data_IF_295387958950
#
_entry.id   IF_295387958950
#
_cell.length_a   1.000
_cell.length_b   1.000
_cell.length_c   1.000
_cell.angle_alpha   90.00
_cell.angle_beta   90.00
_cell.angle_gamma   90.00
#
_symmetry.space_group_name_H-M   'P 1'
#
loop_
_entity.id
_entity.type
_entity.pdbx_description
1 polymer ?
#
# COMPACT_ATOMS: atom_id res chain seq x y z
N UNK A 1 -17.70 22.21 6.80
CA UNK A 1 -17.77 22.45 5.37
C UNK A 1 -18.66 21.67 4.61
N UNK A 2 -18.97 20.26 5.12
CA UNK A 2 -19.93 19.31 4.75
C UNK A 2 -21.23 18.81 4.68
N UNK A 3 -21.76 20.09 6.00
CA UNK A 3 -23.25 20.17 6.14
C UNK A 3 -23.71 20.75 5.12
N UNK A 4 -23.46 21.39 4.51
CA UNK A 4 -23.91 22.09 3.50
C UNK A 4 -24.19 22.04 2.39
N UNK A 5 -23.16 20.59 1.96
CA UNK A 5 -23.35 19.74 -0.07
C UNK A 5 -24.83 19.02 0.34
N UNK A 6 -25.32 18.89 -1.04
CA UNK A 6 -25.85 17.95 -1.76
C UNK A 6 -25.71 16.51 -1.22
N UNK A 7 -26.84 15.32 -0.95
CA UNK A 7 -26.98 14.48 -1.01
C UNK A 7 -25.54 13.32 -1.26
N UNK A 8 -25.81 13.45 -2.76
CA UNK A 8 -24.45 13.15 -3.53
C UNK A 8 -22.78 13.40 -3.31
N UNK A 9 -22.11 14.62 -3.62
CA UNK A 9 -21.48 14.84 -3.23
C UNK A 9 -21.14 14.76 -1.73
N UNK A 10 -21.81 14.87 -0.73
CA UNK A 10 -21.55 14.67 0.28
C UNK A 10 -20.58 12.96 0.66
N UNK A 11 -21.34 12.04 -0.24
CA UNK A 11 -21.35 10.44 -0.24
C UNK A 11 -19.83 10.24 -0.96
N UNK A 12 -20.00 10.93 -2.20
CA UNK A 12 -18.53 11.10 -2.81
C UNK A 12 -17.65 11.22 -1.97
N UNK A 13 -17.74 12.16 -1.36
CA UNK A 13 -16.49 12.55 -0.46
C UNK A 13 -16.15 11.58 0.72
N UNK A 14 -16.94 10.88 1.20
CA UNK A 14 -16.87 9.93 2.69
C UNK A 14 -16.13 8.69 2.22
N UNK A 15 -16.56 8.37 0.68
CA UNK A 15 -16.23 7.54 -0.22
C UNK A 15 -15.08 7.20 -0.57
N UNK A 16 -14.83 8.40 -0.91
CA UNK A 16 -13.36 8.78 -1.57
C UNK A 16 -12.18 8.78 -0.18
N UNK A 17 -12.81 9.46 1.11
CA UNK A 17 -11.87 9.55 1.73
C UNK A 17 -11.62 7.56 2.26
N UNK A 18 -12.27 6.99 2.57
CA UNK A 18 -11.87 5.82 3.08
C UNK A 18 -11.37 4.95 1.89
N UNK A 19 -11.65 5.42 0.70
CA UNK A 19 -10.71 4.72 -0.42
C UNK A 19 -9.13 5.38 -0.13
N UNK A 20 -8.73 6.45 -0.17
CA UNK A 20 -7.52 6.87 -0.34
C UNK A 20 -6.70 6.52 1.33
N UNK A 21 -7.62 6.65 2.33
CA UNK A 21 -7.04 5.73 3.77
C UNK A 21 -6.86 4.25 3.36
N UNK A 22 -7.74 3.34 2.47
CA UNK A 22 -7.07 2.10 2.44
C UNK A 22 -5.83 2.07 1.52
N UNK A 23 -5.95 2.80 0.42
CA UNK A 23 -4.37 2.98 -0.61
C UNK A 23 -3.42 3.25 -0.12
N UNK A 24 -3.38 4.51 1.02
CA UNK A 24 -2.19 4.60 1.72
C UNK A 24 -2.00 3.71 2.73
N UNK A 25 -2.80 2.93 3.45
CA UNK A 25 -2.59 1.63 4.08
C UNK A 25 -2.32 0.49 3.64
N UNK A 26 -2.58 0.16 2.26
CA UNK A 26 -2.24 -0.91 1.60
C UNK A 26 -1.02 -1.09 1.16
N UNK A 27 -0.88 0.29 0.43
CA UNK A 27 0.42 1.14 -0.16
C UNK A 27 1.90 0.87 0.93
N UNK A 28 1.60 1.20 1.92
CA UNK A 28 2.63 1.02 2.89
C UNK A 28 2.94 -0.01 3.42
N UNK A 29 1.60 -1.62 3.67
CA UNK A 29 1.72 -2.33 4.03
C UNK A 29 2.97 -3.17 2.53
N UNK A 30 2.10 -3.06 1.36
CA UNK A 30 2.50 -3.88 0.55
C UNK A 30 4.54 -3.13 -0.09
N UNK A 31 4.57 -1.84 0.15
CA UNK A 31 5.89 -1.43 0.04
C UNK A 31 6.91 -2.08 1.34
N UNK A 32 6.53 -2.05 2.46
CA UNK A 32 7.06 -3.05 3.19
C UNK A 32 7.63 -4.10 2.87
N UNK A 33 6.29 -4.94 2.36
CA UNK A 33 6.76 -6.66 1.83
C UNK A 33 7.44 -6.78 1.19
N UNK A 34 7.19 -6.12 -0.03
CA UNK A 34 8.22 -6.00 -1.57
C UNK A 34 9.75 -5.46 -0.94
N UNK A 35 10.38 -4.80 -0.15
CA UNK A 35 11.03 -4.57 0.37
C UNK A 35 11.62 -5.46 1.31
N UNK A 36 11.08 -5.80 1.98
CA UNK A 36 11.87 -7.06 2.57
C UNK A 36 11.83 -8.17 1.83
N UNK A 37 11.40 -8.44 0.91
CA UNK A 37 11.45 -9.75 -0.29
C UNK A 37 12.81 -9.29 -1.17
N UNK A 38 12.68 -7.79 -1.45
CA UNK A 38 13.89 -7.66 -2.21
C UNK A 38 15.33 -7.95 -1.18
N UNK A 39 15.14 -7.62 0.05
CA UNK A 39 16.74 -7.99 1.04
C UNK A 39 17.00 -9.07 1.31
N UNK A 40 15.90 -10.00 1.23
CA UNK A 40 16.10 -11.36 1.11
C UNK A 40 16.25 -12.41 0.16
N UNK A 41 16.07 -11.69 -0.94
CA UNK A 41 16.28 -12.38 -2.49
C UNK A 41 17.73 -11.68 -2.54
N UNK A 42 18.09 -10.63 -2.05
CA UNK A 42 19.82 -10.49 -2.26
C UNK A 42 20.90 -11.36 -1.72
N UNK A 43 19.89 -11.08 0.25
CA UNK A 43 20.94 -11.91 0.69
C UNK A 43 20.92 -14.02 0.77
N UNK A 44 20.27 -14.06 0.33
CA UNK A 44 19.80 -15.49 -0.28
C UNK A 44 20.98 -15.72 -1.36
N UNK A 45 20.98 -14.58 -2.27
CA UNK A 45 21.86 -14.63 -3.49
C UNK A 45 23.30 -14.61 -2.89
N UNK A 46 23.34 -13.89 -2.00
CA UNK A 46 25.18 -13.58 -0.98
C UNK A 46 25.33 -15.31 -0.53
N UNK A 47 24.41 -15.70 -0.15
CA UNK A 47 24.31 -16.61 1.22
C UNK A 47 25.04 -17.96 0.24
N UNK A 48 24.52 -18.33 -0.79
CA UNK A 48 24.32 -19.21 -1.84
C UNK A 48 25.73 -19.37 -2.67
N UNK A 49 25.95 -18.01 -3.55
CA UNK A 49 27.42 -17.87 -3.65
C UNK A 49 28.51 -18.22 -2.60
N UNK A 50 28.22 -17.23 -1.55
CA UNK A 50 29.87 -17.61 -0.62
C UNK A 50 29.36 -19.28 -0.17
N UNK A 51 28.43 -20.08 0.05
CA UNK A 51 28.64 -20.96 -0.01
C UNK A 51 29.51 -21.95 -1.02
N UNK A 52 28.74 -21.82 -2.01
CA UNK A 52 29.82 -22.12 -3.46
C UNK A 52 30.97 -21.99 -2.91
N UNK A 53 31.58 -20.85 -2.86
CA UNK A 53 33.15 -20.37 -2.68
C UNK A 53 33.79 -21.50 -1.60
N UNK A 54 32.88 -21.26 -0.52
CA UNK A 54 33.24 -22.03 0.20
C UNK A 54 33.56 -23.54 -0.19
N UNK A 55 32.75 -23.97 -0.62
CA UNK A 55 32.26 -25.30 -1.08
C UNK A 55 33.88 -25.71 -1.93
N UNK A 56 34.09 -24.57 -2.47
CA UNK A 56 35.40 -24.42 -3.73
C UNK A 56 36.47 -24.75 -2.93
N UNK A 57 36.68 -24.22 -1.95
CA UNK A 57 37.87 -24.11 -0.90
C UNK A 57 37.92 -25.28 -0.27
N UNK A 58 36.90 -25.90 0.21
CA UNK A 58 37.00 -27.30 1.08
C UNK A 58 37.04 -28.16 0.32
N UNK A 59 37.02 -28.09 -0.92
CA UNK A 59 37.43 -29.15 -2.43
C UNK A 59 38.59 -28.88 -2.54
N UNK A 60 39.19 -28.03 -2.81
CA UNK A 60 41.06 -27.79 -2.64
C UNK A 60 41.39 -27.96 -1.55
N UNK A 61 41.34 -27.88 -0.23
CA UNK A 61 41.79 -28.79 1.20
C UNK A 61 41.71 -30.06 1.51
N UNK A 62 40.51 -30.97 1.27
CA UNK A 62 40.41 -31.92 0.81
C UNK A 62 41.02 -32.73 0.10
N UNK A 63 41.05 -32.29 -1.58
CA UNK A 63 40.78 -33.50 -2.37
C UNK A 63 42.28 -33.06 -3.32
N UNK A 64 42.54 -31.91 -3.28
CA UNK A 64 43.44 -31.40 -4.30
C UNK A 64 45.15 -31.26 -3.38
N UNK A 65 44.85 -30.80 -2.34
CA UNK A 65 45.95 -30.83 -1.10
C UNK A 65 46.90 -31.74 -0.94
N UNK A 66 46.19 -32.66 -0.43
CA UNK A 66 47.02 -34.01 -0.40
C UNK A 66 47.50 -34.42 -1.62
N UNK A 67 47.19 -34.39 -2.66
CA UNK A 67 47.57 -34.81 -4.05
C UNK A 67 48.92 -33.94 -4.19
N UNK A 68 48.84 -32.98 -4.14
CA UNK A 68 50.04 -32.06 -4.42
C UNK A 68 51.15 -31.59 -3.17
N UNK A 69 51.23 -31.89 -1.67
CA UNK A 69 51.75 -31.83 -0.58
C UNK A 69 53.31 -32.00 -0.66
N UNK A 70 53.15 -33.30 -1.48
CA UNK A 70 54.81 -33.77 -1.80
C UNK A 70 55.43 -32.55 -2.89
N UNK A 71 54.62 -32.11 -3.92
CA UNK A 71 55.36 -31.49 -5.09
C UNK A 71 55.24 -30.23 -4.27
N UNK A 72 54.76 -29.55 -3.50
CA UNK A 72 54.39 -28.16 -2.92
C UNK A 72 55.93 -28.07 -1.56
N UNK A 73 56.70 -29.33 -1.39
CA UNK A 73 57.58 -29.09 -0.43
C UNK A 73 58.55 -28.98 -1.48
N UNK A 74 58.86 -29.81 -2.77
CA UNK A 74 59.95 -29.90 -3.27
C UNK A 74 59.85 -28.93 -4.72
N UNK A 75 58.82 -28.43 -5.34
CA UNK A 75 58.49 -27.46 -6.22
C UNK A 75 59.16 -26.47 -5.92
N UNK A 76 60.25 -26.02 -6.74
CA UNK A 76 60.74 -24.41 -6.95
C UNK A 76 59.78 -23.58 -7.53
N UNK A 77 58.75 -23.65 -8.04
CA UNK A 77 57.45 -22.82 -8.16
C UNK A 77 56.59 -22.70 -7.82
N UNK A 78 55.86 -22.26 -6.38
CA UNK A 78 54.65 -22.32 -6.01
C UNK A 78 53.60 -22.32 -6.67
N UNK A 79 53.29 -23.25 -6.22
CA UNK A 79 51.77 -24.12 -7.01
C UNK A 79 50.23 -23.15 -6.11
N UNK A 80 50.15 -22.26 -6.42
CA UNK A 80 49.12 -21.57 -6.46
C UNK A 80 47.65 -22.22 -5.93
N UNK A 81 47.75 -23.50 -6.81
CA UNK A 81 46.42 -24.03 -7.13
C UNK A 81 46.10 -25.23 -5.52
N UNK A 82 46.91 -25.05 -4.91
CA UNK A 82 47.40 -25.41 -3.34
C UNK A 82 46.51 -24.76 -1.98
N UNK A 83 46.06 -23.34 -2.44
CA UNK A 83 45.87 -22.26 -2.18
C UNK A 83 44.22 -22.23 -1.98
N UNK A 84 43.12 -22.49 -1.01
CA UNK A 84 41.95 -22.42 -1.18
C UNK A 84 41.06 -21.37 -1.52
N UNK A 85 41.74 -20.67 -0.78
CA UNK A 85 41.15 -19.06 -1.12
C UNK A 85 41.60 -18.93 -3.18
N UNK A 86 43.13 -19.45 -3.50
CA UNK A 86 42.95 -18.77 -5.22
C UNK A 86 42.14 -19.56 -5.90
N UNK A 87 42.04 -21.27 -5.72
CA UNK A 87 40.68 -21.22 -6.12
C UNK A 87 39.17 -21.14 -6.29
N UNK A 88 39.03 -20.51 -5.30
CA UNK A 88 37.51 -19.93 -4.56
C UNK A 88 37.70 -18.91 -5.60
N UNK A 89 38.95 -17.37 -5.58
CA UNK A 89 38.77 -16.29 -6.55
C UNK A 89 38.71 -16.60 -8.24
N UNK A 90 39.56 -17.67 -8.42
CA UNK A 90 40.07 -18.14 -9.39
C UNK A 90 38.33 -18.19 -10.51
N UNK A 91 37.83 -19.17 -9.92
CA UNK A 91 36.69 -19.79 -10.28
C UNK A 91 35.59 -18.69 -10.12
N UNK A 92 35.15 -17.91 -8.83
CA UNK A 92 34.88 -16.64 -9.01
C UNK A 92 34.89 -15.70 -9.96
N UNK A 93 36.20 -15.45 -10.18
CA UNK A 93 36.44 -14.78 -11.38
C UNK A 93 36.04 -15.34 -12.59
N UNK A 94 36.06 -16.56 -12.88
CA UNK A 94 35.14 -16.79 -14.30
C UNK A 94 33.70 -16.81 -14.32
N UNK A 95 33.00 -17.11 -12.82
CA UNK A 95 31.57 -16.94 -12.52
C UNK A 95 31.28 -15.75 -13.47
N UNK A 96 32.20 -14.66 -12.74
CA UNK A 96 31.68 -13.16 -13.42
C UNK A 96 31.86 -12.85 -15.17
N UNK A 97 32.54 -13.75 -15.58
CA UNK A 97 32.73 -13.17 -17.12
C UNK A 97 31.61 -13.41 -17.86
N UNK A 98 30.12 -14.15 -16.89
CA UNK A 98 29.24 -14.06 -17.43
C UNK A 98 28.24 -12.73 -17.85
N UNK A 99 27.26 -11.90 -18.46
CA UNK A 99 27.27 -10.56 -18.20
C UNK A 99 26.34 -10.55 -16.95
N UNK A 100 25.19 -11.72 -16.85
CA UNK A 100 24.62 -11.33 -15.56
C UNK A 100 25.20 -11.07 -14.09
N UNK A 101 26.40 -12.03 -14.59
CA UNK A 101 26.90 -12.00 -12.99
C UNK A 101 28.34 -10.92 -12.80
N UNK A 102 28.32 -9.61 -13.85
CA UNK A 102 29.59 -9.32 -13.93
C UNK A 102 29.96 -8.49 -12.97
N UNK A 103 28.73 -8.03 -12.40
CA UNK A 103 28.99 -6.54 -11.32
C UNK A 103 29.03 -7.41 -9.96
N UNK A 104 28.80 -9.11 -9.24
CA UNK A 104 29.08 -9.37 -8.20
C UNK A 104 30.79 -9.27 -7.87
N UNK A 105 30.64 -9.16 -6.73
CA UNK A 105 32.31 -9.45 -6.52
C UNK A 105 32.24 -10.23 -5.26
N UNK A 106 33.35 -11.23 -5.13
CA UNK A 106 33.90 -11.87 -4.09
C UNK A 106 35.20 -11.55 -3.79
N UNK A 107 35.59 -11.40 -2.47
CA UNK A 107 36.76 -11.56 -2.02
C UNK A 107 37.22 -12.05 -0.61
N UNK A 108 38.21 -13.07 -0.44
CA UNK A 108 38.83 -12.92 0.85
C UNK A 108 39.51 -11.65 1.55
N UNK A 109 38.77 -10.95 2.34
CA UNK A 109 39.41 -9.85 2.90
C UNK A 109 40.44 -9.87 4.48
N UNK A 110 41.73 -10.18 4.36
CA UNK A 110 42.84 -10.60 5.40
C UNK A 110 43.06 -9.44 6.11
N UNK A 111 43.47 -8.93 7.31
CA UNK A 111 44.15 -8.09 8.11
C UNK A 111 45.39 -8.27 7.46
N UNK A 112 46.54 -9.11 7.29
CA UNK A 112 47.43 -9.61 7.28
C UNK A 112 47.64 -10.94 6.13
N UNK A 113 47.62 -10.53 5.01
CA UNK A 113 47.75 -11.55 4.07
C UNK A 113 48.79 -12.03 3.11
N UNK A 114 48.96 -13.09 2.76
CA UNK A 114 50.42 -13.43 2.32
C UNK A 114 50.48 -12.86 0.85
N UNK A 115 49.08 -12.87 0.16
CA UNK A 115 48.84 -11.59 -1.24
C UNK A 115 48.47 -10.41 -1.14
N UNK A 116 49.12 -9.10 -1.12
CA UNK A 116 48.51 -8.09 -0.90
C UNK A 116 47.33 -7.16 -1.43
N UNK A 117 47.03 -8.39 -2.42
CA UNK A 117 45.32 -7.78 -3.45
C UNK A 117 44.57 -7.85 -2.17
N UNK A 118 44.29 -9.21 -1.36
CA UNK A 118 43.87 -9.54 -0.60
C UNK A 118 43.55 -8.92 0.85
N UNK A 119 44.80 -7.81 1.13
CA UNK A 119 44.44 -6.85 2.10
C UNK A 119 42.96 -6.65 2.48
N UNK A 120 42.57 -6.49 3.21
CA UNK A 120 41.35 -5.67 4.02
C UNK A 120 41.28 -4.45 3.85
N UNK A 121 40.11 -3.71 3.40
CA UNK A 121 39.82 -2.22 3.19
C UNK A 121 39.41 -1.92 4.36
N UNK A 122 39.51 -0.18 4.91
CA UNK A 122 39.04 -0.19 6.48
C UNK A 122 37.51 -0.27 6.51
N UNK A 123 36.54 -0.85 5.31
CA UNK A 123 35.34 -1.23 5.44
C UNK A 123 35.02 -2.59 6.23
N UNK A 124 35.72 -3.63 5.20
CA UNK A 124 35.76 -4.80 6.07
C UNK A 124 37.14 -4.84 6.73
N UNK A 125 37.52 -4.15 7.65
CA UNK A 125 38.23 -4.34 8.41
C UNK A 125 37.77 -3.63 9.77
N UNK A 126 36.49 -2.83 9.65
CA UNK A 126 35.22 -2.85 10.45
C UNK A 126 34.58 -4.09 10.80
N UNK A 127 34.20 -4.97 9.57
CA UNK A 127 33.46 -5.74 9.98
C UNK A 127 34.37 -7.48 10.36
N UNK A 128 35.64 -7.27 10.37
CA UNK A 128 36.81 -8.32 11.26
C UNK A 128 36.55 -8.03 12.18
N UNK A 129 36.50 -6.70 13.23
CA UNK A 129 36.25 -6.21 14.00
C UNK A 129 35.00 -6.95 14.98
N UNK A 130 34.14 -6.16 14.20
CA UNK A 130 32.69 -7.03 14.81
C UNK A 130 32.64 -8.47 14.90
N UNK A 131 33.30 -9.56 14.01
CA UNK A 131 33.46 -10.78 14.68
C UNK A 131 34.06 -10.97 15.89
N UNK A 132 35.39 -10.02 16.19
CA UNK A 132 36.14 -10.21 17.22
C UNK A 132 35.45 -9.86 18.38
N UNK A 133 34.34 -8.61 18.35
CA UNK A 133 33.94 -8.40 19.79
C UNK A 133 32.58 -9.72 19.51
N UNK A 134 32.19 -10.05 18.89
CA UNK A 134 30.86 -11.24 18.71
C UNK A 134 31.29 -12.37 17.90
N UNK A 135 32.54 -12.93 18.88
CA UNK A 135 33.03 -14.31 18.18
C UNK A 135 32.18 -15.38 17.27
N UNK A 136 30.64 -15.54 17.96
CA UNK A 136 29.68 -16.50 18.00
C UNK A 136 28.93 -16.10 17.12
N UNK A 137 29.09 -15.13 16.30
CA UNK A 137 28.22 -14.40 14.75
C UNK A 137 28.83 -15.28 13.41
N UNK A 138 27.75 -15.67 13.08
CA UNK A 138 28.11 -16.63 11.81
C UNK A 138 27.75 -15.82 10.69
N UNK A 139 27.48 -14.94 10.28
CA UNK A 139 27.71 -14.01 9.63
C UNK A 139 27.15 -12.52 9.46
N UNK A 140 27.01 -11.88 8.99
CA UNK A 140 27.18 -10.39 8.97
C UNK A 140 26.76 -10.18 7.65
N UNK A 141 25.15 -9.75 7.47
CA UNK A 141 24.53 -8.82 6.29
C UNK A 141 24.11 -7.53 6.28
N UNK A 142 24.68 -6.83 5.18
CA UNK A 142 23.80 -5.43 5.40
C UNK A 142 23.91 -4.86 3.66
N UNK A 143 22.95 -3.79 3.70
CA UNK A 143 23.77 -2.81 2.88
C UNK A 143 24.93 -1.94 3.16
N UNK A 144 25.42 -1.61 1.77
CA UNK A 144 26.93 -0.99 1.47
C UNK A 144 27.05 -0.41 0.44
N UNK A 145 27.50 0.75 -0.13
CA UNK A 145 27.74 1.90 -1.31
C UNK A 145 29.34 1.15 -1.58
N UNK A 146 29.73 0.71 -3.08
CA UNK A 146 30.66 0.40 -3.54
C UNK A 146 30.82 1.20 -5.03
N UNK A 147 31.82 1.76 -5.20
CA UNK A 147 32.26 2.76 -6.41
C UNK A 147 30.79 3.41 -7.10
N UNK A 148 30.47 3.91 -5.92
CA UNK A 148 28.98 5.35 -6.61
C UNK A 148 27.68 4.48 -6.33
N UNK A 149 27.69 2.58 -6.04
CA UNK A 149 26.50 2.18 -6.21
C UNK A 149 26.54 1.17 -5.07
N UNK A 150 25.09 1.32 -4.64
CA UNK A 150 24.35 0.46 -3.94
C UNK A 150 24.36 -0.86 -3.75
N UNK A 151 25.02 -1.72 -2.77
CA UNK A 151 24.90 -3.27 -2.73
C UNK A 151 24.76 -3.34 -1.33
N UNK A 152 25.09 -5.00 -1.21
CA UNK A 152 24.39 -6.07 -0.23
C UNK A 152 25.69 -6.67 -0.65
N UNK A 153 25.82 -6.81 1.01
CA UNK A 153 26.74 -7.74 1.14
C UNK A 153 26.26 -8.85 2.26
N UNK A 154 27.44 -9.65 1.98
CA UNK A 154 27.25 -10.89 2.86
C UNK A 154 28.59 -11.09 3.06
N UNK A 155 29.17 -11.55 4.98
CA UNK A 155 30.37 -12.16 5.49
C UNK A 155 30.30 -12.79 6.12
N UNK A 156 31.37 -13.77 5.92
CA UNK A 156 31.56 -14.68 7.10
C UNK A 156 33.21 -14.48 7.72
N UNK A 157 32.88 -15.09 8.76
CA UNK A 157 34.60 -15.24 9.45
C UNK A 157 35.41 -16.19 9.09
N UNK A 158 36.69 -15.84 8.41
CA UNK A 158 38.26 -17.00 8.05
C UNK A 158 38.66 -16.98 9.64
N UNK A 159 38.09 -18.28 10.12
CA UNK A 159 38.42 -18.92 11.46
C UNK A 159 39.55 -19.70 11.09
N UNK A 160 40.64 -20.06 11.48
CA UNK A 160 41.87 -21.33 11.42
C UNK A 160 41.58 -21.88 12.30
N UNK A 161 40.55 -22.69 11.76
CA UNK A 161 40.47 -24.25 12.61
C UNK A 161 41.41 -25.19 12.48
N UNK A 162 42.35 -25.47 11.26
CA UNK A 162 42.59 -26.49 10.89
C UNK A 162 44.27 -26.29 10.78
N UNK A 163 45.07 -27.24 11.74
CA UNK A 163 46.38 -26.60 12.15
C UNK A 163 46.86 -27.09 11.07
N UNK A 164 46.62 -27.38 9.71
CA UNK A 164 47.38 -27.57 8.26
C UNK A 164 47.85 -26.47 7.64
N UNK A 165 47.02 -25.07 8.34
CA UNK A 165 47.21 -23.93 7.74
C UNK A 165 48.44 -23.35 8.54
N UNK A 166 48.88 -23.86 9.17
CA UNK A 166 50.48 -23.19 10.26
C UNK A 166 51.14 -23.73 9.44
N UNK A 167 50.82 -24.71 8.55
CA UNK A 167 52.09 -24.70 7.78
C UNK A 167 52.71 -24.09 6.73
N UNK A 168 51.81 -23.25 6.69
CA UNK A 168 52.06 -21.72 5.46
C UNK A 168 51.90 -20.23 6.08
N UNK A 169 51.63 -20.22 6.89
CA UNK A 169 50.97 -19.05 7.75
C UNK A 169 51.35 -18.95 9.33
N UNK A 170 52.09 -19.63 10.55
CA UNK A 170 52.58 -19.38 11.34
C UNK A 170 54.21 -18.72 11.42
N UNK A 171 55.35 -19.09 11.07
CA UNK A 171 56.21 -18.28 10.44
C UNK A 171 57.44 -18.53 9.58
N UNK A 172 57.78 -17.94 8.61
CA UNK A 172 58.28 -18.12 7.50
C UNK A 172 59.40 -19.01 7.80
N UNK A 173 60.06 -19.30 8.82
CA UNK A 173 61.48 -20.30 8.87
C UNK A 173 60.50 -21.85 8.57
N UNK A 174 58.98 -21.71 8.95
CA UNK A 174 58.22 -22.92 8.63
C UNK A 174 57.78 -23.02 6.63
N UNK A 175 57.49 -21.94 6.25
CA UNK A 175 56.45 -22.07 5.30
C UNK A 175 57.78 -22.73 4.09
N UNK A 176 56.57 -23.38 2.90
CA UNK A 176 57.13 -23.80 1.60
C UNK A 176 58.35 -22.99 1.01
N UNK A 177 59.75 -22.84 0.72
CA UNK A 177 60.88 -22.59 0.35
C UNK A 177 59.53 -21.51 -0.91
N UNK A 178 59.31 -22.22 -1.96
CA UNK A 178 58.65 -21.26 -3.11
C UNK A 178 57.18 -20.65 -2.64
N UNK A 179 56.81 -20.82 -1.28
CA UNK A 179 56.11 -19.65 -1.47
C UNK A 179 56.75 -18.27 -0.74
N UNK A 180 58.12 -18.40 0.14
CA UNK A 180 58.51 -17.21 0.37
C UNK A 180 59.92 -16.65 -1.09
N UNK A 181 59.76 -17.59 -1.78
CA UNK A 181 59.94 -17.29 -2.99
C UNK A 181 59.61 -15.91 -3.81
N UNK A 182 58.37 -16.53 -3.94
CA UNK A 182 57.27 -15.76 -4.31
C UNK A 182 56.75 -14.38 -3.60
N UNK A 183 56.30 -14.66 -2.35
CA UNK A 183 55.60 -13.44 -1.73
C UNK A 183 56.53 -13.09 -0.60
N UNK A 184 57.65 -13.24 -0.58
CA UNK A 184 58.43 -12.89 0.88
C UNK A 184 57.93 -13.38 2.46
N UNK A 185 59.06 -13.02 3.30
CA UNK A 185 58.75 -13.32 4.42
C UNK A 185 58.02 -12.15 5.06
N UNK A 186 57.31 -11.38 4.59
CA UNK A 186 56.75 -9.76 6.36
C UNK A 186 55.40 -10.19 6.21
N UNK A 187 54.33 -11.19 4.75
CA UNK A 187 52.97 -10.42 5.45
C UNK A 187 52.38 -11.98 5.29
N UNK A 188 51.47 -12.45 5.44
CA UNK A 188 50.62 -13.53 5.97
C UNK A 188 51.21 -14.85 6.85
N UNK A 189 51.67 -13.94 8.08
CA UNK A 189 52.21 -14.92 9.18
C UNK A 189 51.81 -14.44 10.32
N UNK A 190 52.15 -15.26 11.60
CA UNK A 190 51.61 -15.01 12.51
C UNK A 190 50.12 -15.89 13.31
N UNK A 191 49.46 -16.10 12.05
CA UNK A 191 48.12 -17.02 12.61
C UNK A 191 47.84 -17.76 13.81
N UNK A 192 47.27 -17.73 14.38
CA UNK A 192 47.02 -18.90 15.20
C UNK A 192 45.68 -19.88 14.88
N UNK A 193 45.72 -21.28 15.73
CA UNK A 193 44.64 -21.58 15.71
C UNK A 193 43.60 -21.12 16.17
N UNK A 194 42.24 -21.06 15.70
CA UNK A 194 41.05 -20.51 16.29
C UNK A 194 40.64 -18.93 16.18
N UNK A 195 42.01 -18.42 15.39
CA UNK A 195 42.20 -17.37 15.70
C UNK A 195 41.05 -16.52 14.02
N UNK A 196 40.54 -15.38 14.50
CA UNK A 196 39.82 -14.50 13.18
C UNK A 196 40.92 -14.15 12.56
N UNK A 197 41.03 -14.66 10.95
CA UNK A 197 42.02 -14.13 10.46
C UNK A 197 41.30 -12.50 9.55
N UNK A 198 40.25 -13.18 9.06
CA UNK A 198 39.66 -12.05 7.88
C UNK A 198 38.19 -12.62 8.31
N UNK A 199 38.21 -12.17 6.73
CA UNK A 199 36.53 -12.49 6.08
C UNK A 199 36.10 -12.96 4.75
N UNK A 200 35.49 -13.50 4.61
CA UNK A 200 35.01 -13.78 3.58
C UNK A 200 33.78 -12.94 2.98
N UNK A 201 33.96 -12.21 2.14
CA UNK A 201 32.75 -11.11 1.64
C UNK A 201 32.21 -11.51 0.28
N UNK A 202 30.74 -11.99 -0.04
CA UNK A 202 30.27 -11.41 -1.13
C UNK A 202 29.35 -10.16 -1.34
N UNK A 203 29.84 -9.11 -2.21
CA UNK A 203 28.67 -8.10 -2.47
C UNK A 203 27.92 -8.45 -4.06
N UNK A 204 26.58 -8.51 -3.82
CA UNK A 204 24.89 -8.54 -5.05
C UNK A 204 24.87 -7.16 -5.27
N UNK A 205 24.74 -6.93 -6.43
CA UNK A 205 24.12 -5.49 -7.02
C UNK A 205 22.92 -5.35 -6.47
N UNK A 206 22.51 -4.70 -5.62
CA UNK A 206 21.03 -4.49 -5.09
C UNK A 206 20.29 -3.62 -6.00
N UNK A 207 20.44 -2.56 -6.59
CA UNK A 207 20.07 -1.59 -7.42
C UNK A 207 19.24 -2.24 -8.45
N UNK A 208 19.31 -3.12 -9.44
CA UNK A 208 18.51 -3.78 -10.30
C UNK A 208 17.14 -4.31 -9.13
N UNK A 209 17.28 -5.23 -8.63
CA UNK A 209 16.68 -6.01 -7.67
C UNK A 209 15.40 -4.96 -7.14
N UNK A 210 15.99 -4.07 -6.17
CA UNK A 210 14.68 -2.79 -6.04
C UNK A 210 14.76 -2.11 -6.91
N UNK A 211 15.27 -1.89 -7.64
CA UNK A 211 14.49 -1.42 -9.28
C UNK A 211 12.94 -2.30 -9.57
N UNK A 212 13.62 -3.44 -10.10
CA UNK A 212 12.13 -4.00 -10.20
C UNK A 212 10.77 -4.38 -9.19
N UNK A 213 11.54 -4.31 -7.75
CA UNK A 213 10.57 -4.26 -7.00
C UNK A 213 9.29 -3.09 -6.46
N UNK A 214 10.45 -1.80 -7.38
CA UNK A 214 9.43 -0.73 -7.04
C UNK A 214 8.47 -0.48 -8.66
N UNK A 215 9.46 -1.41 -9.73
CA UNK A 215 8.09 -1.38 -10.80
C UNK A 215 7.07 -2.02 -10.44
N UNK A 216 7.58 -3.18 -9.94
CA UNK A 216 6.13 -4.27 -9.70
C UNK A 216 5.22 -2.92 -8.34
N UNK A 217 5.63 -2.50 -7.70
CA UNK A 217 4.59 -1.82 -6.47
C UNK A 217 4.08 -0.60 -7.24
N UNK A 218 4.79 0.16 -8.09
CA UNK A 218 3.99 0.95 -9.14
C UNK A 218 2.74 0.76 -9.92
N UNK A 219 2.76 -0.71 -10.41
CA UNK A 219 2.18 -1.42 -11.15
C UNK A 219 1.00 -1.35 -10.45
N UNK A 220 1.38 -2.60 -9.41
CA UNK A 220 0.33 -2.93 -8.58
C UNK A 220 -0.68 -1.95 -7.82
N UNK A 221 -0.43 -0.40 -7.31
CA UNK A 221 -1.10 0.95 -6.55
C UNK A 221 -2.12 1.27 -7.91
N UNK A 222 -1.33 1.60 -8.92
CA UNK A 222 -1.45 1.87 -10.49
C UNK A 222 -2.96 0.86 -10.42
N UNK A 223 -3.10 -0.56 -10.64
CA UNK A 223 -4.16 -1.31 -10.49
C UNK A 223 -5.43 -0.50 -9.59
N UNK A 224 -4.77 -0.88 -8.56
CA UNK A 224 -5.72 -0.60 -7.33
C UNK A 224 -6.56 0.75 -7.23
N UNK A 225 -5.45 2.03 -7.62
CA UNK A 225 -6.04 3.14 -8.35
C UNK A 225 -6.97 3.03 -9.42
N UNK A 226 -6.86 2.46 -10.45
CA UNK A 226 -7.78 2.33 -11.54
C UNK A 226 -9.44 1.53 -11.44
N UNK A 227 -9.31 0.46 -10.19
CA UNK A 227 -10.14 -0.16 -9.65
C UNK A 227 -11.01 0.80 -8.25
N UNK A 228 -10.64 1.50 -7.78
CA UNK A 228 -11.09 2.32 -7.19
C UNK A 228 -11.49 3.40 -7.42
N UNK A 229 -10.88 4.02 -8.80
CA UNK A 229 -12.01 5.21 -9.59
C UNK A 229 -13.10 4.76 -10.28
N UNK A 230 -12.70 3.43 -10.99
CA UNK A 230 -13.86 2.89 -11.63
C UNK A 230 -15.25 2.42 -10.75
N UNK A 231 -14.85 2.15 -9.10
CA UNK A 231 -16.19 1.60 -8.24
C UNK A 231 -16.00 3.05 -7.54
N UNK A 232 -15.85 4.16 -7.21
CA UNK A 232 -16.38 5.36 -7.27
C UNK A 232 -16.97 5.97 -8.59
N UNK A 233 -17.13 5.59 -9.49
CA UNK A 233 -17.73 6.07 -10.24
C UNK A 233 -18.97 5.23 -10.87
N UNK A 234 -18.79 4.23 -11.08
CA UNK A 234 -20.32 3.14 -10.69
C UNK A 234 -21.06 3.63 -9.39
N UNK A 235 -20.34 3.55 -8.49
CA UNK A 235 -21.16 4.06 -7.05
C UNK A 235 -22.18 5.24 -6.94
N UNK A 236 -21.17 6.41 -7.62
CA UNK A 236 -21.97 7.66 -7.74
C UNK A 236 -22.98 7.58 -8.96
N UNK A 237 -22.48 6.95 -10.51
CA UNK A 237 -23.97 6.43 -10.70
C UNK A 237 -25.05 5.74 -10.71
N UNK A 238 -24.87 4.83 -9.54
CA UNK A 238 -25.74 4.19 -8.92
C UNK A 238 -26.85 4.53 -8.29
N UNK A 239 -26.14 5.40 -7.16
CA UNK A 239 -26.54 6.69 -6.48
C UNK A 239 -27.19 7.47 -6.89
N UNK A 240 -26.95 8.12 -8.27
CA UNK A 240 -27.80 9.19 -9.04
C UNK A 240 -28.86 8.50 -9.33
N UNK A 241 -28.69 7.35 -10.24
CA UNK A 241 -30.02 6.47 -10.79
C UNK A 241 -31.21 6.14 -9.70
N UNK A 242 -30.66 5.51 -9.02
CA UNK A 242 -31.22 4.31 -7.98
C UNK A 242 -32.10 5.71 -6.86
N UNK A 243 -31.80 6.63 -6.30
CA UNK A 243 -31.81 7.36 -4.98
C UNK A 243 -32.30 8.79 -5.27
N UNK A 244 -31.19 9.75 -6.00
CA UNK A 244 -31.09 11.01 -6.23
C UNK A 244 -32.38 11.46 -7.14
N UNK A 245 -32.78 10.50 -8.32
CA UNK A 245 -33.42 11.13 -9.42
C UNK A 245 -34.56 10.42 -8.80
N UNK A 246 -35.02 9.40 -8.41
CA UNK A 246 -36.33 8.87 -7.57
C UNK A 246 -37.27 10.02 -6.66
N UNK A 247 -36.01 10.53 -5.71
CA UNK A 247 -36.80 11.48 -4.31
C UNK A 247 -36.80 12.85 -5.11
N UNK A 248 -36.42 13.45 -6.24
CA UNK A 248 -36.14 14.84 -6.86
C UNK A 248 -37.85 15.15 -7.12
N UNK A 249 -38.19 14.36 -7.38
CA UNK A 249 -40.43 14.43 -7.68
C UNK A 249 -40.90 14.60 -6.13
N UNK A 250 -41.01 13.59 -5.22
CA UNK A 250 -41.35 14.08 -4.44
C UNK A 250 -41.14 15.00 -3.59
N UNK A 251 -39.62 15.69 -3.32
CA UNK A 251 -39.30 17.03 -2.87
C UNK A 251 -39.63 17.93 -3.10
N UNK A 252 -40.06 18.19 -4.65
CA UNK A 252 -40.80 19.21 -5.45
C UNK A 252 -42.05 19.25 -5.25
N UNK A 253 -42.80 18.43 -5.08
CA UNK A 253 -44.06 18.37 -4.61
C UNK A 253 -44.23 19.05 -3.08
N UNK A 254 -43.67 18.39 -2.43
CA UNK A 254 -43.60 18.61 -0.74
C UNK A 254 -43.24 20.31 -0.69
N UNK A 255 -42.42 20.32 -1.27
CA UNK A 255 -41.60 22.33 -1.43
C UNK A 255 -42.74 22.97 -1.90
N UNK A 256 -43.88 22.72 -3.50
CA UNK A 256 -44.89 23.22 -3.70
C UNK A 256 -45.78 23.22 -2.71
N UNK A 257 -46.38 22.33 -1.85
CA UNK A 257 -47.35 22.12 -0.70
C UNK A 257 -47.18 23.34 0.06
N UNK A 258 -45.55 23.08 0.56
CA UNK A 258 -45.09 23.75 1.64
C UNK A 258 -45.40 25.17 1.37
N UNK A 259 -45.21 25.93 0.04
CA UNK A 259 -45.15 27.14 -0.49
C UNK A 259 -46.81 27.75 -0.73
N UNK A 260 -47.45 27.30 -0.13
CA UNK A 260 -48.55 27.91 -1.19
C UNK A 260 -49.43 28.00 -2.52
N UNK A 261 -47.96 27.46 -3.17
CA UNK A 261 -48.36 27.63 -4.71
C UNK A 261 -49.32 26.54 -5.39
N UNK A 262 -50.18 25.34 -4.48
CA UNK A 262 -50.60 24.42 -4.80
C UNK A 262 -51.85 24.96 -5.28
N UNK A 263 -51.80 25.89 -5.99
CA UNK A 263 -53.37 25.95 -6.75
C UNK A 263 -53.49 25.39 -8.37
N UNK A 264 -55.05 24.85 -8.13
CA UNK A 264 -55.49 23.50 -9.15
C UNK A 264 -54.94 23.60 -10.87
N UNK A 265 -54.56 25.20 -10.77
CA UNK A 265 -53.75 25.36 -12.51
C UNK A 265 -52.37 24.94 -12.32
N UNK A 266 -51.53 25.40 -11.75
CA UNK A 266 -50.14 24.96 -11.52
C UNK A 266 -49.53 23.28 -11.29
N UNK A 267 -50.22 22.23 -11.48
CA UNK A 267 -50.51 20.96 -11.86
C UNK A 267 -49.77 20.62 -12.99
N UNK A 268 -48.45 21.15 -13.25
CA UNK A 268 -47.51 20.76 -14.90
C UNK A 268 -47.84 18.96 -14.65
N UNK A 269 -48.13 18.72 -15.48
CA UNK A 269 -48.56 17.37 -16.39
C UNK A 269 -46.86 16.53 -15.92
N UNK A 270 -45.84 17.17 -16.57
CA UNK A 270 -44.57 16.54 -16.17
C UNK A 270 -44.05 16.30 -15.01
N UNK A 271 -44.80 16.25 -14.00
CA UNK A 271 -44.22 16.30 -12.36
C UNK A 271 -45.20 15.44 -12.20
N UNK A 272 -46.19 14.90 -12.39
CA UNK A 272 -47.07 13.93 -12.17
C UNK A 272 -46.45 12.20 -12.59
N UNK A 273 -46.29 12.41 -14.00
CA UNK A 273 -45.67 11.66 -14.93
C UNK A 273 -44.23 11.15 -14.34
N UNK A 274 -43.88 11.76 -13.69
CA UNK A 274 -42.34 11.47 -13.30
C UNK A 274 -42.14 11.14 -12.29
N UNK A 275 -43.83 11.31 -11.33
CA UNK A 275 -43.94 10.67 -9.56
C UNK A 275 -44.22 9.51 -9.64
N UNK A 276 -45.26 9.10 -10.76
CA UNK A 276 -45.91 7.73 -11.19
C UNK A 276 -45.13 6.85 -11.72
N UNK A 277 -43.81 7.51 -12.68
CA UNK A 277 -42.98 6.75 -12.89
C UNK A 277 -42.18 6.07 -12.02
N UNK A 278 -41.86 6.48 -10.72
CA UNK A 278 -41.24 6.22 -9.54
C UNK A 278 -42.37 5.49 -8.74
N UNK A 279 -43.76 5.64 -8.43
CA UNK A 279 -44.93 5.06 -8.09
C UNK A 279 -45.36 3.98 -8.16
N UNK A 280 -44.68 3.31 -9.48
CA UNK A 280 -44.94 2.32 -10.02
C UNK A 280 -43.84 1.00 -9.58
N UNK A 281 -42.16 1.78 -9.08
CA UNK A 281 -41.65 0.93 -8.52
C UNK A 281 -42.29 0.07 -7.21
N UNK A 282 -41.50 -0.88 -6.71
CA UNK A 282 -42.34 -2.11 -5.66
C UNK A 282 -40.88 -1.63 -4.56
N UNK A 283 -39.95 -0.91 -4.62
CA UNK A 283 -38.97 -0.82 -3.57
C UNK A 283 -39.58 0.24 -2.58
N UNK A 284 -38.72 0.66 -1.68
CA UNK A 284 -39.27 1.74 -0.37
C UNK A 284 -39.52 2.97 -1.04
N UNK A 285 -38.68 3.45 -1.83
CA UNK A 285 -39.14 4.55 -2.49
C UNK A 285 -40.39 4.86 -3.47
N UNK A 286 -40.63 3.49 -4.36
CA UNK A 286 -42.01 3.52 -4.65
C UNK A 286 -43.54 3.96 -3.36
N UNK A 287 -42.96 2.63 -2.39
CA UNK A 287 -44.08 2.63 -1.32
C UNK A 287 -43.87 3.90 -0.68
N UNK A 288 -42.89 5.01 -0.89
CA UNK A 288 -42.79 6.17 -0.39
C UNK A 288 -43.40 7.31 -1.58
N UNK A 289 -43.67 7.15 -2.67
CA UNK A 289 -44.18 7.79 -3.69
C UNK A 289 -45.78 7.54 -3.78
N UNK A 290 -46.16 6.32 -3.62
CA UNK A 290 -47.21 5.97 -3.45
C UNK A 290 -48.21 6.95 -2.20
N UNK A 291 -47.55 6.89 -1.40
CA UNK A 291 -48.13 7.71 0.14
C UNK A 291 -48.29 9.20 -0.48
N UNK A 292 -46.89 9.72 -1.01
CA UNK A 292 -47.47 11.19 -0.95
C UNK A 292 -48.04 11.44 -1.86
N UNK A 293 -48.47 10.69 -3.55
CA UNK A 293 -49.79 11.14 -3.98
C UNK A 293 -51.22 10.78 -3.27
N UNK A 294 -51.50 10.17 -2.58
CA UNK A 294 -52.31 9.59 -1.75
C UNK A 294 -52.60 11.30 -0.78
N UNK A 295 -50.99 11.78 -0.15
CA UNK A 295 -51.68 13.03 0.67
C UNK A 295 -51.97 14.06 -0.29
N UNK A 296 -50.88 14.10 -1.22
CA UNK A 296 -51.49 15.02 -2.11
C UNK A 296 -52.60 15.51 -2.83
N UNK A 297 -53.20 14.20 -3.34
CA UNK A 297 -54.95 13.78 -3.53
C UNK A 297 -55.77 14.21 -2.26
N UNK A 298 -55.37 13.90 -1.23
CA UNK A 298 -56.38 14.19 0.06
C UNK A 298 -56.40 15.59 0.19
N UNK A 299 -54.93 16.44 -0.02
CA UNK A 299 -55.07 17.71 0.25
C UNK A 299 -55.45 18.68 -0.76
N UNK A 300 -55.23 18.33 -2.13
CA UNK A 300 -56.37 19.06 -3.03
C UNK A 300 -58.15 19.05 -2.73
N UNK A 301 -58.38 17.59 -2.80
CA UNK A 301 -59.68 17.25 -2.14
C UNK A 301 -60.22 17.99 -1.66
N UNK A 302 -59.37 17.93 -0.60
CA UNK A 302 -60.15 19.09 0.84
C UNK A 302 -59.70 20.58 0.73
N UNK A 303 -59.20 21.11 -0.32
CA UNK A 303 -59.25 22.39 -0.64
C UNK A 303 -60.16 22.86 -1.47
N UNK A 304 -60.48 21.82 -2.49
CA UNK A 304 -61.37 22.47 -3.32
C UNK A 304 -62.88 22.03 -2.67
N UNK A 305 -63.31 20.84 -1.80
CA UNK A 305 -64.47 21.12 -0.88
C UNK A 305 -64.48 22.23 0.03
N UNK A 306 -63.31 22.76 0.85
CA UNK A 306 -63.10 24.02 1.26
C UNK A 306 -63.77 25.45 0.12
N UNK A 307 -63.29 25.44 -0.91
CA UNK A 307 -63.27 26.22 -1.78
C UNK A 307 -64.93 26.70 -2.21
N UNK A 308 -65.78 25.26 -2.16
CA UNK A 308 -66.89 24.79 -2.58
C UNK A 308 -67.66 25.57 -1.61
N UNK A 309 -67.41 25.25 0.01
CA UNK A 309 -67.98 25.02 0.72
C UNK A 309 -68.46 27.11 1.44
N UNK A 310 -67.11 27.50 0.88
CA UNK A 310 -67.13 28.90 0.99
C UNK A 310 -67.75 29.62 -0.20
N UNK A 311 -67.94 29.55 -1.59
CA UNK A 311 -68.70 29.72 -2.31
C UNK A 311 -70.11 29.45 -2.36
N UNK A 312 -70.61 28.17 -1.79
CA UNK A 312 -71.64 27.69 -1.19
C UNK A 312 -72.71 28.65 -0.26
N UNK A 313 -71.82 28.88 1.20
CA UNK A 313 -71.75 30.20 1.94
C UNK A 313 -71.84 31.68 1.58
N UNK A 314 -70.99 31.62 0.60
CA UNK A 314 -71.29 33.15 0.10
C UNK A 314 -73.03 33.59 -0.69
N UNK A 315 -73.15 32.52 -1.83
CA UNK A 315 -74.33 32.06 -2.50
C UNK A 315 -75.43 32.53 -1.64
N UNK A 316 -75.40 31.42 -0.16
CA UNK A 316 -76.45 31.41 0.36
C UNK A 316 -76.65 32.79 1.03
N UNK A 317 -75.55 33.47 1.49
CA UNK A 317 -75.62 34.93 2.19
C UNK A 317 -76.04 35.69 1.02
N UNK A 318 -76.06 35.97 0.00
CA UNK A 318 -76.61 36.63 -1.22
C UNK A 318 -77.74 35.92 -1.16
N UNK A 319 -78.40 35.13 -1.39
CA UNK A 319 -79.50 34.56 -1.31
C UNK A 319 -80.43 34.89 -0.08
N UNK A 320 -79.64 34.92 0.86
CA UNK A 320 -80.75 35.01 2.39
C UNK A 320 -80.47 36.63 2.62
N UNK A 321 -81.66 37.52 1.92
CA UNK A 321 -81.68 38.73 2.17
C UNK A 321 -80.94 39.74 1.78
N UNK A 322 -81.82 40.71 1.07
CA UNK A 322 -81.69 42.07 0.46
C UNK A 322 -81.74 42.62 1.49
N UNK A 323 -80.42 42.68 2.41
CA UNK A 323 -79.99 43.64 3.49
C UNK A 323 -79.11 44.44 3.54
N UNK A 324 -79.11 45.62 3.89
CA UNK A 324 -78.42 46.85 4.24
C UNK A 324 -77.50 46.31 4.72
N UNK A 325 -76.18 46.43 5.53
CA UNK A 325 -75.16 45.52 6.02
C UNK A 325 -75.27 46.82 6.87
N UNK A 326 -75.69 46.15 8.60
CA UNK A 326 -75.18 46.97 9.91
C UNK A 326 -74.16 45.99 10.09
N UNK A 327 -72.83 47.04 10.90
CA UNK A 327 -71.91 46.22 11.60
C UNK A 327 -71.84 45.21 12.34
N UNK A 328 -72.68 44.79 12.64
CA UNK A 328 -72.86 43.29 13.69
C UNK A 328 -72.47 41.90 12.97
N UNK A 329 -73.54 41.88 11.58
CA UNK A 329 -73.50 40.56 10.95
C UNK A 329 -71.83 40.35 10.56
N UNK A 330 -70.82 41.68 10.13
CA UNK A 330 -69.84 40.91 9.62
C UNK A 330 -69.23 40.44 11.51
N UNK A 331 -69.26 40.80 12.29
CA UNK A 331 -68.80 40.54 13.57
C UNK A 331 -69.13 38.86 13.77
N UNK A 332 -70.44 38.58 13.62
CA UNK A 332 -70.72 37.03 14.06
C UNK A 332 -70.37 36.27 12.91
N UNK A 333 -70.11 36.51 11.85
CA UNK A 333 -69.40 36.19 10.28
C UNK A 333 -67.80 35.74 10.40
N UNK A 334 -67.34 37.10 11.25
CA UNK A 334 -65.63 36.98 11.82
C UNK A 334 -65.73 35.96 13.17
N UNK A 335 -66.80 35.93 13.68
CA UNK A 335 -66.75 34.55 15.00
C UNK A 335 -67.09 33.66 14.48
N UNK A 336 -67.77 33.04 13.86
CA UNK A 336 -68.42 31.84 13.34
C UNK A 336 -66.82 31.31 12.14
N UNK A 337 -66.20 31.99 11.42
CA UNK A 337 -64.73 32.02 11.06
C UNK A 337 -63.56 31.63 12.14
N UNK A 338 -63.30 32.36 13.38
CA UNK A 338 -62.68 31.93 14.15
C UNK A 338 -62.97 30.74 14.98
N UNK A 339 -64.06 30.56 15.62
CA UNK A 339 -64.49 29.16 15.98
C UNK A 339 -64.19 27.94 14.78
N UNK A 340 -64.61 27.71 13.69
CA UNK A 340 -64.41 27.05 12.84
C UNK A 340 -62.77 26.91 12.76
N UNK A 341 -62.01 27.92 12.58
CA UNK A 341 -60.49 28.10 12.16
C UNK A 341 -60.48 26.88 13.43
N UNK A 342 -60.57 27.17 14.56
CA UNK A 342 -60.16 26.79 16.48
C UNK A 342 -60.40 25.01 16.51
N UNK A 343 -61.49 25.08 15.88
CA UNK A 343 -61.95 23.50 15.97
C UNK A 343 -61.15 22.66 15.00
N UNK A 344 -60.62 23.20 13.88
CA UNK A 344 -59.99 22.48 12.59
C UNK A 344 -58.59 22.33 13.91
N UNK A 345 -57.52 23.55 14.47
CA UNK A 345 -56.69 23.47 14.83
C UNK A 345 -56.62 22.52 15.74
N UNK A 346 -57.87 22.84 16.79
CA UNK A 346 -57.95 21.31 17.95
C UNK A 346 -57.73 20.03 17.63
N UNK A 347 -58.64 19.79 16.39
CA UNK A 347 -58.60 18.22 15.65
C UNK A 347 -56.92 17.92 15.24
N UNK A 348 -56.17 19.05 14.56
CA UNK A 348 -55.21 18.70 14.51
C UNK A 348 -54.06 19.05 15.77
N UNK A 349 -54.35 19.36 16.81
CA UNK A 349 -53.84 18.89 17.28
C UNK A 349 -53.91 17.34 18.20
N UNK A 350 -54.76 16.53 18.35
CA UNK A 350 -55.32 15.92 18.68
C UNK A 350 -55.19 14.26 18.15
N UNK A 351 -54.33 14.52 17.05
CA UNK A 351 -53.83 12.77 16.50
C UNK A 351 -52.30 13.57 16.56
N UNK A 352 -51.30 12.63 17.57
CA UNK A 352 -50.36 12.64 17.93
C UNK A 352 -50.03 10.88 18.55
#
# INVERSE_FOLDING_TARGET
MLKNLKLAPRFTILLSLVFISSIILTGVILSQAVHHKAKTEVADQGSLIMAMMISVRDYTSTNINPLLKSRLETDPNFIRETVPAFSAITVFQNFIKQPKYKDFYYKEAVINPTNPQDEANDFEKKIVKQFWNQSDLPEVSNFTERSGKQVFYTARPIVIKDKSCLRCHSIPALAPKSQLAKYGSKNGFGWKLNDIVGIQIVYVPSEEVFSIAHRYLSLVMGIFIAIFALVILLINFLLKRTVVQPIRPMARLAQKISNEQFSADNYEEAEIESLEKVAKKTDELGQLARLFQQMAHAIYAREQDFAQQLQQLRNKSEQGQGYTPTSNNRIAYFKALQQKAQTIRNRMKGTN
#
